data_IF_692352434001
#
_entry.id   IF_692352434001
#
_cell.length_a   1.000
_cell.length_b   1.000
_cell.length_c   1.000
_cell.angle_alpha   90.00
_cell.angle_beta   90.00
_cell.angle_gamma   90.00
#
_symmetry.space_group_name_H-M   'P 1'
#
loop_
_entity.id
_entity.type
_entity.pdbx_description
1 polymer ?
#
# COMPACT_ATOMS: atom_id res chain seq x y z
N UNK A 1 -20.82 -2.46 6.87
CA UNK A 1 -20.46 -3.63 6.45
C UNK A 1 -21.07 -3.86 5.41
N UNK A 2 -20.51 -4.00 3.95
CA UNK A 2 -20.46 -3.25 2.59
C UNK A 2 -20.25 -5.00 1.74
N UNK A 3 -21.76 -5.79 1.46
CA UNK A 3 -20.89 -7.13 0.82
C UNK A 3 -21.06 -6.50 -0.62
N UNK A 4 -20.41 -6.81 -1.31
CA UNK A 4 -20.63 -6.75 -3.14
C UNK A 4 -21.33 -7.24 -3.51
N UNK A 5 -22.79 -7.26 -4.48
CA UNK A 5 -23.60 -8.09 -5.21
C UNK A 5 -22.75 -9.26 -6.59
N UNK A 6 -22.59 -10.24 -5.64
CA UNK A 6 -22.34 -11.64 -6.65
C UNK A 6 -22.78 -11.86 -8.46
N UNK A 7 -23.78 -11.02 -8.62
CA UNK A 7 -24.38 -10.41 -9.56
C UNK A 7 -23.23 -10.24 -10.92
N UNK A 8 -22.39 -9.15 -10.60
CA UNK A 8 -21.55 -9.00 -11.95
C UNK A 8 -20.42 -9.58 -11.98
N UNK A 9 -20.15 -10.87 -12.02
CA UNK A 9 -19.03 -11.41 -11.86
C UNK A 9 -19.41 -13.06 -12.75
N UNK A 10 -20.80 -13.16 -12.30
CA UNK A 10 -21.55 -14.17 -12.79
C UNK A 10 -21.37 -15.08 -14.26
N UNK A 11 -21.08 -13.70 -15.13
CA UNK A 11 -22.02 -14.24 -16.39
C UNK A 11 -19.90 -14.26 -17.41
N UNK A 12 -19.09 -13.61 -16.61
CA UNK A 12 -18.07 -13.66 -17.41
C UNK A 12 -17.01 -14.71 -16.59
N UNK A 13 -17.32 -15.63 -15.57
CA UNK A 13 -16.28 -16.54 -14.81
C UNK A 13 -17.12 -17.96 -15.81
N UNK A 14 -18.65 -17.63 -16.07
CA UNK A 14 -19.19 -18.95 -16.36
C UNK A 14 -18.34 -19.37 -17.83
N UNK A 15 -17.79 -17.84 -19.00
CA UNK A 15 -17.16 -18.12 -20.20
C UNK A 15 -16.08 -19.28 -20.17
N UNK A 16 -14.89 -18.41 -19.05
CA UNK A 16 -13.73 -18.53 -19.76
C UNK A 16 -13.29 -19.80 -18.71
N UNK A 17 -14.11 -20.91 -18.32
CA UNK A 17 -13.75 -22.13 -17.46
C UNK A 17 -14.76 -22.82 -18.20
N UNK A 18 -14.84 -23.69 -19.18
CA UNK A 18 -15.84 -24.51 -19.60
C UNK A 18 -16.09 -25.99 -18.83
N UNK A 19 -14.92 -26.34 -17.73
CA UNK A 19 -15.34 -27.44 -16.90
C UNK A 19 -15.91 -27.25 -15.53
N UNK A 20 -16.34 -25.53 -15.37
CA UNK A 20 -17.37 -24.96 -14.42
C UNK A 20 -19.07 -24.63 -15.05
N UNK A 21 -19.04 -25.50 -15.75
CA UNK A 21 -20.56 -24.91 -16.17
C UNK A 21 -21.81 -25.76 -15.36
N UNK A 22 -21.24 -25.93 -13.85
CA UNK A 22 -22.27 -26.67 -13.01
C UNK A 22 -22.52 -25.64 -12.52
N UNK A 23 -22.32 -23.88 -12.12
CA UNK A 23 -22.61 -23.36 -10.88
C UNK A 23 -24.32 -22.74 -11.89
N UNK A 24 -25.35 -23.44 -11.56
CA UNK A 24 -26.97 -22.95 -12.23
C UNK A 24 -27.24 -21.78 -11.24
N UNK A 25 -26.56 -21.70 -9.73
CA UNK A 25 -27.39 -20.77 -8.99
C UNK A 25 -26.14 -19.48 -8.60
N UNK A 26 -26.38 -18.04 -8.38
CA UNK A 26 -25.68 -17.51 -7.71
C UNK A 26 -24.91 -17.44 -6.60
N UNK A 27 -25.59 -18.63 -5.39
CA UNK A 27 -25.35 -19.36 -4.04
C UNK A 27 -23.89 -20.26 -4.51
N UNK A 28 -23.30 -20.17 -5.40
CA UNK A 28 -22.35 -21.61 -5.92
C UNK A 28 -21.45 -21.20 -6.71
N UNK A 29 -21.01 -19.66 -6.49
CA UNK A 29 -20.23 -19.05 -7.49
C UNK A 29 -18.62 -18.93 -6.58
N UNK A 30 -18.06 -19.95 -6.60
CA UNK A 30 -17.06 -19.90 -5.04
C UNK A 30 -16.27 -18.40 -5.18
N UNK A 31 -16.74 -17.48 -3.82
CA UNK A 31 -15.68 -16.00 -3.31
C UNK A 31 -14.12 -16.91 -3.13
N UNK A 32 -13.19 -15.87 -4.19
CA UNK A 32 -11.98 -16.15 -4.57
C UNK A 32 -11.35 -15.16 -4.47
N UNK A 33 -10.43 -15.16 -3.13
CA UNK A 33 -9.60 -13.91 -2.57
C UNK A 33 -8.20 -13.88 -3.14
N UNK A 34 -7.65 -12.88 -4.01
CA UNK A 34 -5.84 -12.53 -3.69
C UNK A 34 -5.21 -11.86 -2.59
N UNK A 35 -4.96 -12.18 -2.49
CA UNK A 35 -3.94 -11.50 -0.72
C UNK A 35 -2.35 -11.42 -1.05
N UNK A 36 -2.21 -10.15 -1.57
CA UNK A 36 -0.98 -10.22 -1.49
C UNK A 36 -0.10 -9.56 -0.37
N UNK A 37 1.43 -10.20 -0.49
CA UNK A 37 2.43 -9.48 0.48
C UNK A 37 2.89 -8.75 0.83
N UNK A 38 3.09 -8.14 1.68
CA UNK A 38 4.53 -6.91 1.51
C UNK A 38 5.97 -7.18 1.15
N UNK A 39 6.95 -6.21 0.90
CA UNK A 39 8.23 -6.18 0.19
C UNK A 39 8.45 -5.35 -0.56
N UNK A 40 8.54 -3.97 -0.59
CA UNK A 40 8.23 -2.82 -0.93
C UNK A 40 8.12 -2.84 -2.51
N UNK A 41 9.37 -2.81 -2.97
CA UNK A 41 9.50 -2.53 -4.77
C UNK A 41 9.51 -3.84 -5.30
N UNK A 42 9.70 -4.95 -4.65
CA UNK A 42 9.79 -6.34 -5.14
C UNK A 42 8.30 -6.56 -5.23
N UNK A 43 7.91 -6.58 -3.88
CA UNK A 43 6.33 -6.74 -3.92
C UNK A 43 5.40 -6.33 -4.85
N UNK A 44 5.69 -4.65 -5.31
CA UNK A 44 4.71 -3.99 -6.26
C UNK A 44 5.00 -4.35 -7.51
N UNK A 45 5.94 -4.84 -8.16
CA UNK A 45 6.36 -5.66 -9.44
C UNK A 45 5.64 -6.81 -9.17
N UNK A 46 6.32 -7.67 -8.49
CA UNK A 46 5.69 -8.80 -8.21
C UNK A 46 4.16 -9.67 -8.30
N UNK A 47 3.66 -8.17 -7.55
CA UNK A 47 1.78 -8.25 -7.83
C UNK A 47 1.67 -7.95 -9.12
N UNK A 48 2.28 -7.08 -10.13
CA UNK A 48 1.79 -6.54 -11.38
C UNK A 48 2.37 -7.81 -12.37
N UNK A 49 2.99 -8.39 -12.09
CA UNK A 49 3.55 -9.46 -13.01
C UNK A 49 2.44 -10.78 -12.38
N UNK A 50 2.04 -11.41 -11.51
CA UNK A 50 1.33 -12.14 -10.99
C UNK A 50 -0.09 -12.01 -11.41
N UNK A 51 -0.86 -10.88 -11.19
CA UNK A 51 -1.90 -10.59 -12.08
C UNK A 51 -1.86 -9.97 -13.76
N UNK A 52 -0.79 -10.03 -14.11
CA UNK A 52 -0.45 -10.29 -15.73
C UNK A 52 -0.56 -11.75 -16.28
N UNK A 53 -0.16 -12.53 -15.36
CA UNK A 53 -0.19 -13.89 -15.85
C UNK A 53 -1.19 -14.87 -15.50
N UNK A 54 -2.63 -14.45 -14.91
CA UNK A 54 -3.52 -14.33 -14.30
C UNK A 54 -4.39 -13.82 -15.18
N UNK A 55 -3.98 -12.90 -15.65
CA UNK A 55 -4.97 -12.15 -17.18
C UNK A 55 -4.71 -13.06 -18.18
N UNK A 56 -3.15 -13.26 -18.83
CA UNK A 56 -3.18 -14.43 -19.85
C UNK A 56 -3.68 -15.48 -19.66
N UNK A 57 -3.67 -15.62 -18.48
CA UNK A 57 -4.82 -17.73 -17.93
C UNK A 57 -6.14 -17.10 -18.18
N UNK A 58 -6.51 -16.17 -17.88
CA UNK A 58 -8.04 -16.03 -18.11
C UNK A 58 -8.87 -16.51 -16.59
N UNK A 59 -7.73 -16.37 -15.29
CA UNK A 59 -8.22 -16.77 -14.32
C UNK A 59 -8.44 -14.88 -13.52
N UNK A 60 -7.98 -14.28 -14.32
CA UNK A 60 -8.18 -12.32 -12.88
C UNK A 60 -9.53 -12.52 -12.94
N UNK A 61 -10.35 -12.81 -13.81
CA UNK A 61 -11.89 -12.39 -13.83
C UNK A 61 -12.23 -13.34 -12.67
N UNK A 62 -11.97 -14.27 -12.25
CA UNK A 62 -12.74 -14.95 -11.09
C UNK A 62 -12.20 -14.51 -9.71
N UNK A 63 -11.25 -13.40 -9.03
CA UNK A 63 -11.07 -12.85 -8.23
C UNK A 63 -12.39 -12.01 -7.84
N UNK A 64 -13.15 -12.15 -6.39
CA UNK A 64 -13.49 -10.90 -6.05
C UNK A 64 -13.41 -9.71 -5.62
N UNK A 65 -11.60 -10.42 -4.93
CA UNK A 65 -11.34 -9.72 -4.01
C UNK A 65 -9.71 -9.10 -4.20
N UNK A 66 -9.17 -7.91 -3.97
CA UNK A 66 -7.62 -8.13 -3.98
C UNK A 66 -7.24 -7.38 -3.04
N UNK A 67 -7.22 -8.25 -2.14
CA UNK A 67 -5.97 -7.70 -0.20
C UNK A 67 -4.73 -7.11 -0.66
N UNK A 68 -4.34 -6.18 -0.32
CA UNK A 68 -2.77 -5.97 -0.41
C UNK A 68 -2.01 -5.47 1.34
N UNK A 69 -0.77 -5.82 1.38
CA UNK A 69 -0.09 -5.02 2.81
C UNK A 69 0.86 -4.46 2.03
N UNK A 70 2.16 -3.33 2.47
CA UNK A 70 3.09 -2.60 2.25
C UNK A 70 3.25 -2.46 0.83
N UNK A 71 4.16 -3.11 0.07
CA UNK A 71 4.16 -2.68 -1.66
C UNK A 71 3.45 -3.09 -2.65
N UNK A 72 2.75 -4.17 -2.10
CA UNK A 72 1.31 -4.53 -2.71
C UNK A 72 0.21 -3.67 -3.26
N UNK A 73 0.43 -2.68 -1.79
CA UNK A 73 -0.82 -1.54 -2.21
C UNK A 73 -0.36 -0.67 -3.22
N UNK A 74 1.24 -0.28 -2.82
CA UNK A 74 1.11 0.63 -4.10
C UNK A 74 1.27 0.13 -5.57
N UNK A 75 0.99 -1.11 -5.98
CA UNK A 75 0.83 -1.21 -7.28
C UNK A 75 -0.38 -1.58 -7.07
N UNK A 76 -1.60 -1.80 -6.02
CA UNK A 76 -2.93 -1.32 -6.45
C UNK A 76 -3.21 -0.35 -6.38
N UNK A 77 -3.29 0.41 -5.99
CA UNK A 77 -3.40 2.17 -6.13
C UNK A 77 -2.93 2.44 -7.35
N UNK A 78 -1.78 2.22 -7.88
CA UNK A 78 -1.29 2.47 -9.85
C UNK A 78 -2.71 1.59 -10.47
N UNK A 79 -2.66 0.58 -10.13
CA UNK A 79 -3.67 -0.49 -10.80
C UNK A 79 -5.26 0.26 -10.99
N UNK A 80 -5.59 0.20 -9.99
CA UNK A 80 -6.81 1.12 -9.35
C UNK A 80 -7.11 2.31 -9.96
N UNK A 81 -6.02 3.36 -10.69
CA UNK A 81 -6.44 4.32 -11.26
C UNK A 81 -7.11 4.43 -12.82
N UNK A 82 -6.77 2.82 -13.22
CA UNK A 82 -7.53 2.76 -14.77
C UNK A 82 -8.44 2.41 -14.23
N UNK A 83 -9.46 2.34 -14.52
CA UNK A 83 -11.11 1.63 -14.30
C UNK A 83 -11.42 0.26 -15.14
N UNK A 84 -10.35 0.07 -16.06
CA UNK A 84 -10.41 -0.91 -16.91
C UNK A 84 -8.76 -1.89 -16.73
N UNK A 85 -8.18 -1.91 -16.02
CA UNK A 85 -7.05 -2.57 -15.41
C UNK A 85 -6.93 -3.95 -15.62
N UNK A 86 -8.21 -4.68 -15.02
CA UNK A 86 -8.09 -6.22 -15.03
C UNK A 86 -8.13 -6.97 -16.14
N UNK A 87 -9.17 -6.06 -17.79
CA UNK A 87 -9.44 -6.71 -18.64
C UNK A 87 -8.14 -5.79 -19.57
N UNK A 88 -6.84 -5.35 -19.15
CA UNK A 88 -5.87 -4.92 -19.84
C UNK A 88 -4.46 -4.64 -18.95
N UNK A 89 -3.78 -6.16 -18.62
CA UNK A 89 -2.82 -6.24 -17.75
C UNK A 89 -1.64 -5.51 -18.55
N UNK A 90 -1.86 -5.68 -20.23
CA UNK A 90 -0.39 -4.80 -20.81
C UNK A 90 -0.05 -3.33 -20.33
N UNK A 91 -0.88 -2.69 -20.47
CA UNK A 91 -1.02 -1.17 -19.84
C UNK A 91 -0.40 -0.80 -18.48
N UNK A 92 -0.62 -1.85 -17.87
CA UNK A 92 -0.21 -1.51 -16.36
C UNK A 92 0.82 -2.18 -16.31
N UNK A 93 1.46 -3.12 -16.83
CA UNK A 93 2.73 -3.53 -17.04
C UNK A 93 3.68 -2.29 -18.00
N UNK A 94 2.98 -1.64 -19.24
CA UNK A 94 3.93 -0.74 -19.42
C UNK A 94 4.47 0.21 -18.88
N UNK A 95 3.35 1.01 -17.87
CA UNK A 95 3.43 2.19 -17.08
C UNK A 95 4.74 2.07 -16.19
N UNK A 96 5.27 0.58 -15.72
CA UNK A 96 6.12 0.34 -14.82
C UNK A 96 7.31 0.77 -15.60
N UNK A 97 7.36 0.87 -16.54
CA UNK A 97 8.25 1.14 -17.74
C UNK A 97 8.63 2.56 -18.36
N UNK A 98 6.74 3.29 -17.96
CA UNK A 98 6.94 4.45 -18.59
C UNK A 98 7.67 5.69 -18.08
N UNK A 99 7.31 6.58 -18.60
CA UNK A 99 7.83 8.15 -18.14
C UNK A 99 7.42 8.36 -16.58
N UNK A 100 8.16 8.91 -15.95
CA UNK A 100 7.79 9.12 -14.44
C UNK A 100 6.95 10.52 -14.50
N UNK A 101 6.54 10.61 -13.25
CA UNK A 101 5.75 11.75 -12.97
C UNK A 101 6.84 13.29 -12.89
N UNK A 102 5.49 14.23 -13.75
CA UNK A 102 6.88 15.50 -13.80
C UNK A 102 6.65 15.85 -12.53
N UNK A 103 7.91 17.27 -12.32
CA UNK A 103 8.00 18.06 -11.30
C UNK A 103 7.43 18.74 -10.64
N UNK A 104 6.60 19.48 -11.53
CA UNK A 104 5.94 20.21 -11.54
C UNK A 104 4.27 19.97 -10.37
N UNK A 105 3.71 18.87 -11.39
CA UNK A 105 3.03 18.28 -10.18
C UNK A 105 3.14 17.50 -9.02
N UNK A 106 4.79 17.03 -8.85
CA UNK A 106 4.46 16.87 -7.45
C UNK A 106 5.33 17.99 -6.74
N UNK A 107 5.56 19.30 -6.81
CA UNK A 107 5.91 20.59 -6.44
C UNK A 107 4.70 21.03 -5.75
N UNK A 108 3.40 20.85 -7.24
CA UNK A 108 1.94 21.63 -6.75
C UNK A 108 1.45 20.25 -5.25
N UNK A 109 1.94 19.45 -5.02
CA UNK A 109 1.01 18.53 -4.63
C UNK A 109 1.95 18.23 -3.37
N UNK A 110 3.05 18.80 -2.88
CA UNK A 110 3.75 18.99 -1.90
C UNK A 110 3.62 20.30 -1.61
N UNK A 111 3.74 21.11 -2.16
CA UNK A 111 3.13 22.60 -1.94
C UNK A 111 1.57 22.80 -1.26
N UNK A 112 0.98 22.31 -1.34
CA UNK A 112 -0.40 22.29 -1.24
C UNK A 112 -0.64 21.75 0.16
N UNK A 113 -0.32 20.15 -0.16
CA UNK A 113 -0.07 19.47 1.43
C UNK A 113 0.52 20.34 2.55
N UNK A 114 1.87 20.85 2.37
CA UNK A 114 2.34 21.83 3.07
C UNK A 114 1.88 22.60 3.64
N UNK A 115 0.38 23.26 3.36
CA UNK A 115 0.13 24.32 3.91
C UNK A 115 -0.95 23.99 4.98
N UNK A 116 -1.32 22.66 5.37
CA UNK A 116 -1.83 22.07 6.00
C UNK A 116 -1.38 21.35 7.41
N UNK A 117 -2.23 22.08 8.39
CA UNK A 117 -1.42 21.07 9.66
C UNK A 117 -0.97 20.16 9.80
N UNK A 118 -1.17 19.24 9.43
CA UNK A 118 -0.93 18.16 9.60
C UNK A 118 0.38 17.06 8.49
N UNK A 119 0.53 18.43 7.88
CA UNK A 119 1.89 17.95 7.13
C UNK A 119 3.26 17.09 7.53
N UNK A 120 3.65 16.05 7.01
CA UNK A 120 5.02 15.02 8.11
C UNK A 120 5.34 14.45 7.25
N UNK A 121 6.13 13.48 7.86
CA UNK A 121 7.33 12.78 6.74
C UNK A 121 6.40 11.60 6.17
N UNK A 122 5.66 11.21 6.65
CA UNK A 122 3.74 10.51 5.66
C UNK A 122 3.79 11.15 4.42
N UNK A 123 3.56 12.63 3.97
CA UNK A 123 3.39 12.87 3.02
C UNK A 123 4.85 12.97 1.84
N UNK A 124 5.76 13.11 2.60
CA UNK A 124 6.87 12.63 1.89
C UNK A 124 7.29 11.50 1.23
N UNK A 125 6.62 10.27 2.20
CA UNK A 125 7.34 8.89 1.88
C UNK A 125 5.73 8.98 0.74
N UNK A 126 4.90 9.04 0.94
CA UNK A 126 3.90 9.18 -0.08
C UNK A 126 4.27 9.59 -1.53
N UNK A 127 4.80 10.83 -1.87
CA UNK A 127 5.23 11.28 -2.90
C UNK A 127 6.37 10.13 -3.43
N UNK A 128 7.53 9.98 -2.50
CA UNK A 128 8.08 9.13 -3.00
C UNK A 128 8.08 7.83 -3.37
N UNK A 129 6.89 6.82 -3.05
CA UNK A 129 6.48 5.75 -3.46
C UNK A 129 5.41 6.06 -4.72
N UNK A 130 4.82 6.92 -4.50
CA UNK A 130 3.81 6.96 -5.99
C UNK A 130 4.80 7.47 -7.32
N UNK A 131 5.09 8.57 -6.93
CA UNK A 131 5.96 9.62 -7.96
C UNK A 131 7.49 8.65 -8.49
N UNK A 132 8.18 8.16 -7.66
CA UNK A 132 9.22 7.91 -7.79
C UNK A 132 9.66 6.47 -8.16
N UNK A 133 9.13 5.93 -7.47
CA UNK A 133 8.87 4.22 -7.39
C UNK A 133 7.90 4.11 -8.51
N UNK A 134 6.53 4.07 -7.97
CA UNK A 134 5.24 3.87 -8.77
C UNK A 134 5.04 4.62 -10.40
N UNK A 135 5.98 5.86 -10.26
CA UNK A 135 5.98 7.03 -11.48
C UNK A 135 4.47 6.82 -11.62
N UNK A 136 3.93 7.28 -10.85
CA UNK A 136 2.21 7.75 -11.24
C UNK A 136 1.93 7.79 -9.49
N UNK A 137 1.11 9.35 -9.66
CA UNK A 137 0.31 9.57 -8.45
C UNK A 137 -1.35 9.77 -9.10
N UNK A 138 -1.87 9.03 -7.96
CA UNK A 138 -3.28 8.70 -8.16
C UNK A 138 -3.43 10.06 -7.21
N UNK A 139 -4.46 11.12 -7.41
CA UNK A 139 -5.01 11.91 -7.05
C UNK A 139 -6.49 11.88 -6.69
N UNK A 140 -6.99 10.76 -6.72
CA UNK A 140 -8.67 10.25 -6.65
C UNK A 140 -8.62 10.13 -4.98
N UNK A 141 -10.05 10.06 -4.73
CA UNK A 141 -9.96 9.29 -3.79
C UNK A 141 -10.78 7.70 -3.52
N UNK A 142 -10.39 7.36 -2.03
CA UNK A 142 -10.91 5.65 -2.72
C UNK A 142 -12.24 5.64 -2.63
N UNK A 143 -12.93 6.35 -1.92
CA UNK A 143 -14.15 6.43 -2.36
C UNK A 143 -14.87 6.89 -3.72
N UNK A 144 -14.30 7.22 -4.53
CA UNK A 144 -14.88 7.28 -5.93
C UNK A 144 -15.00 5.60 -6.79
N UNK A 145 -13.95 4.82 -6.10
CA UNK A 145 -14.13 3.34 -6.69
C UNK A 145 -15.64 2.93 -6.12
N UNK A 146 -16.27 3.18 -5.26
CA UNK A 146 -17.50 2.69 -4.81
C UNK A 146 -18.81 2.92 -5.86
N UNK A 147 -18.49 3.89 -6.78
CA UNK A 147 -19.23 4.63 -7.30
C UNK A 147 -19.06 3.69 -8.98
N UNK A 148 -17.34 3.34 -9.38
CA UNK A 148 -17.26 2.89 -10.45
C UNK A 148 -18.05 2.25 -11.16
N UNK A 149 -18.54 1.82 -12.44
CA UNK A 149 -18.57 0.87 -13.24
C UNK A 149 -17.77 0.00 -13.74
N UNK A 150 -17.09 -0.99 -13.02
CA UNK A 150 -15.95 -1.74 -12.99
C UNK A 150 -16.15 -3.08 -13.12
N UNK A 151 -15.20 -3.80 -13.39
CA UNK A 151 -15.54 -5.40 -13.69
C UNK A 151 -14.12 -5.69 -12.32
N UNK A 152 -13.24 -4.77 -12.02
CA UNK A 152 -12.32 -5.24 -10.91
C UNK A 152 -12.70 -6.14 -9.79
N UNK A 153 -11.72 -6.76 -9.26
CA UNK A 153 -11.55 -7.15 -7.73
C UNK A 153 -11.80 -6.03 -6.78
N UNK A 154 -12.51 -6.21 -6.14
CA UNK A 154 -12.93 -5.39 -4.99
C UNK A 154 -11.93 -5.00 -4.26
N UNK A 155 -11.25 -3.63 -4.08
CA UNK A 155 -9.99 -3.38 -3.37
C UNK A 155 -10.12 -3.27 -1.42
N UNK A 156 -8.88 -3.58 -1.01
CA UNK A 156 -8.62 -4.16 0.37
C UNK A 156 -7.54 -3.61 0.53
N UNK A 157 -7.02 -2.62 1.42
CA UNK A 157 -5.77 -1.88 1.98
C UNK A 157 -6.03 -2.64 3.39
N UNK A 158 -4.43 -2.62 3.88
CA UNK A 158 -4.68 -2.60 5.24
C UNK A 158 -3.39 -2.01 6.03
N UNK A 159 -3.50 -1.46 6.98
CA UNK A 159 -2.49 -1.18 8.29
C UNK A 159 -2.87 -1.28 9.58
N UNK A 160 -2.01 -1.28 10.64
CA UNK A 160 -2.32 -1.97 12.09
C UNK A 160 -2.31 -0.67 12.72
N UNK A 161 -2.79 -0.16 13.55
CA UNK A 161 -2.54 0.72 14.81
C UNK A 161 -1.45 0.74 15.98
N UNK A 162 -0.57 1.43 15.56
CA UNK A 162 0.67 1.14 16.71
C UNK A 162 0.47 1.41 18.01
N UNK A 163 -0.21 2.41 18.32
CA UNK A 163 0.03 2.39 19.79
C UNK A 163 -0.94 1.52 20.95
N UNK A 164 -1.74 0.60 20.18
CA UNK A 164 -2.81 -0.80 20.54
C UNK A 164 -1.29 -1.96 19.99
N UNK A 165 -0.73 -1.63 19.48
CA UNK A 165 0.50 -2.70 19.14
C UNK A 165 1.29 -2.69 19.91
N UNK A 166 1.63 -2.35 20.45
CA UNK A 166 2.68 -2.30 21.74
C UNK A 166 2.71 -2.58 23.26
N UNK A 167 1.49 -2.24 23.30
CA UNK A 167 0.64 -2.59 24.73
C UNK A 167 -0.58 -3.21 25.17
N UNK A 168 -1.43 -3.89 23.54
CA UNK A 168 -2.50 -4.00 23.95
C UNK A 168 -3.07 -5.18 22.99
N UNK A 169 -4.40 -5.13 23.64
CA UNK A 169 -4.67 -6.56 23.25
C UNK A 169 -5.08 -6.97 21.61
N UNK A 170 -5.22 -8.03 21.32
CA UNK A 170 -5.35 -8.34 19.38
C UNK A 170 -6.40 -7.45 18.91
N UNK A 171 -7.23 -7.21 19.75
CA UNK A 171 -8.63 -6.55 19.09
C UNK A 171 -7.98 -5.15 19.08
N UNK A 172 -8.57 -4.21 17.84
CA UNK A 172 -8.10 -3.05 17.56
C UNK A 172 -6.78 -2.49 16.80
N UNK A 173 -6.13 -3.70 16.51
CA UNK A 173 -5.07 -3.97 15.61
C UNK A 173 -5.10 -3.40 14.41
N UNK A 174 -5.94 -4.44 13.64
CA UNK A 174 -6.17 -4.50 12.14
C UNK A 174 -7.09 -3.45 12.16
N UNK A 175 -6.13 -2.44 11.01
CA UNK A 175 -7.12 -1.29 9.89
C UNK A 175 -7.34 -1.41 9.05
N UNK A 176 -8.92 -1.87 8.24
CA UNK A 176 -8.74 -2.36 7.32
C UNK A 176 -9.60 -0.71 6.20
N UNK A 177 -9.06 -0.48 4.92
CA UNK A 177 -9.34 0.11 3.63
C UNK A 177 -10.09 -0.27 2.83
N UNK A 178 -11.44 0.04 2.37
CA UNK A 178 -11.51 -0.10 1.28
C UNK A 178 -12.55 1.03 0.51
N UNK A 179 -13.18 0.95 -0.55
CA UNK A 179 -13.59 2.17 -0.99
C UNK A 179 -15.28 2.56 -0.23
N UNK A 180 -15.76 1.71 0.48
CA UNK A 180 -17.14 2.22 1.29
C UNK A 180 -16.71 2.32 2.87
N UNK A 181 -16.24 1.49 3.38
CA UNK A 181 -15.55 1.89 4.79
C UNK A 181 -14.09 1.34 5.14
N UNK A 182 -13.81 2.27 5.94
CA UNK A 182 -12.80 2.17 7.17
C UNK A 182 -12.71 1.78 8.36
N UNK A 183 -11.51 0.62 9.21
CA UNK A 183 -11.93 1.08 10.31
C UNK A 183 -11.41 -0.55 10.93
N UNK A 184 -11.63 -1.08 12.02
CA UNK A 184 -11.21 -2.29 12.72
C UNK A 184 -11.75 -3.48 12.79
N UNK A 185 -11.03 -4.72 11.59
CA UNK A 185 -11.67 -5.71 10.98
C UNK A 185 -12.72 -6.93 12.22
N UNK A 186 -11.70 -6.96 13.00
CA UNK A 186 -11.87 -7.22 14.63
C UNK A 186 -12.59 -7.31 15.64
N UNK A 187 -13.41 -5.97 15.57
CA UNK A 187 -13.88 -5.35 16.45
C UNK A 187 -15.51 -4.82 15.86
N UNK A 188 -15.34 -5.11 13.93
CA UNK A 188 -16.33 -4.40 13.26
C UNK A 188 -17.16 -3.35 13.23
N UNK A 189 -16.50 -2.44 13.84
CA UNK A 189 -16.43 -1.04 13.82
C UNK A 189 -15.49 -0.04 12.65
N UNK A 190 -16.44 0.76 11.61
CA UNK A 190 -16.14 0.98 11.05
C UNK A 190 -16.67 2.41 10.42
N UNK A 191 -16.64 3.45 9.64
CA UNK A 191 -16.55 4.86 9.22
C UNK A 191 -16.57 4.67 8.01
N UNK A 192 -17.52 5.66 6.88
CA UNK A 192 -17.32 5.71 5.60
C UNK A 192 -15.81 6.46 5.11
N UNK A 193 -15.58 6.08 4.42
CA UNK A 193 -14.07 6.07 3.84
C UNK A 193 -13.95 7.19 3.65
N UNK A 194 -14.79 7.95 2.95
CA UNK A 194 -14.56 9.74 3.00
C UNK A 194 -14.31 10.83 4.29
N UNK A 195 -15.06 9.71 5.03
CA UNK A 195 -15.28 10.98 6.66
C UNK A 195 -13.60 10.15 7.09
N UNK A 196 -12.92 9.16 6.67
CA UNK A 196 -11.50 8.87 7.68
C UNK A 196 -10.71 10.11 7.31
N UNK A 197 -10.21 10.46 8.94
CA UNK A 197 -9.60 11.62 9.00
C UNK A 197 -10.91 13.00 9.83
N UNK A 198 -11.88 12.71 9.52
CA UNK A 198 -12.56 13.72 9.59
C UNK A 198 -13.04 13.65 11.86
N UNK A 199 -13.49 14.44 12.45
CA UNK A 199 -13.47 14.86 13.28
C UNK A 199 -14.64 13.84 14.22
N UNK A 200 -14.56 13.32 15.08
CA UNK A 200 -15.33 12.44 16.13
C UNK A 200 -15.17 12.72 17.55
N UNK A 201 -16.13 12.90 17.91
CA UNK A 201 -16.16 12.46 19.19
C UNK A 201 -17.37 12.21 20.22
N UNK A 202 -17.87 10.82 20.95
CA UNK A 202 -18.62 10.03 21.45
C UNK A 202 -19.43 9.55 20.17
N UNK A 203 -19.00 9.51 18.99
CA UNK A 203 -19.54 8.68 18.27
C UNK A 203 -20.57 9.82 17.21
N UNK A 204 -20.25 11.46 17.76
CA UNK A 204 -20.78 12.24 16.55
C UNK A 204 -19.82 12.43 15.89
N UNK A 205 -20.14 13.11 14.66
CA UNK A 205 -19.51 13.95 13.59
C UNK A 205 -19.40 15.08 14.06
N UNK A 206 -18.47 15.83 14.32
CA UNK A 206 -18.40 17.09 14.73
C UNK A 206 -17.60 18.08 13.71
N UNK A 207 -16.72 17.55 12.37
CA UNK A 207 -16.28 18.38 11.75
C UNK A 207 -15.81 17.63 10.44
N UNK A 208 -16.57 18.01 9.48
CA UNK A 208 -15.60 16.71 7.95
C UNK A 208 -14.45 17.67 7.79
N UNK A 209 -13.48 16.43 7.22
CA UNK A 209 -12.30 16.95 6.83
C UNK A 209 -12.46 16.20 5.50
N UNK A 210 -11.60 17.04 4.17
CA UNK A 210 -11.95 16.30 2.85
C UNK A 210 -10.92 15.18 2.70
N UNK A 211 -11.46 14.13 2.41
CA UNK A 211 -11.26 13.01 1.88
C UNK A 211 -9.90 12.91 1.22
N UNK A 212 -8.46 12.20 1.90
CA UNK A 212 -7.36 11.72 1.57
C UNK A 212 -7.65 11.25 0.14
N UNK A 213 -6.79 11.96 -0.91
CA UNK A 213 -5.92 11.67 -2.26
C UNK A 213 -5.39 9.99 -1.79
N UNK A 214 -5.50 8.98 -2.67
CA UNK A 214 -4.74 7.78 -2.63
C UNK A 214 -3.08 8.47 -2.27
N UNK A 215 -2.29 8.85 -3.07
CA UNK A 215 -1.37 9.35 -2.42
C UNK A 215 -0.52 9.38 -1.22
N UNK A 216 -1.71 10.41 -0.38
CA UNK A 216 -1.67 10.90 1.21
C UNK A 216 -2.07 8.74 1.74
N UNK A 217 -3.56 8.53 1.67
CA UNK A 217 -3.83 7.77 1.85
C UNK A 217 -2.73 6.55 2.06
N UNK A 218 -2.25 6.27 0.99
CA UNK A 218 -0.73 5.22 1.05
C UNK A 218 0.19 5.67 1.92
N UNK A 219 0.77 7.08 2.20
CA UNK A 219 1.54 7.48 3.32
C UNK A 219 1.09 7.25 4.25
N UNK A 220 -0.28 7.79 4.64
CA UNK A 220 -0.86 7.64 5.96
C UNK A 220 -0.88 6.18 6.92
N UNK A 221 -1.14 5.07 5.62
CA UNK A 221 -1.40 3.54 6.33
C UNK A 221 -0.43 2.69 5.99
N UNK A 222 0.45 2.70 5.39
CA UNK A 222 1.90 2.15 4.66
C UNK A 222 3.02 2.80 4.84
N UNK A 223 3.47 3.41 6.09
CA UNK A 223 4.12 3.80 7.05
C UNK A 223 5.66 2.42 6.96
N UNK A 224 6.50 2.61 6.36
CA UNK A 224 7.12 1.33 6.31
C UNK A 224 7.79 0.98 7.38
N UNK A 225 8.34 -0.10 8.06
CA UNK A 225 9.38 -0.06 9.06
C UNK A 225 10.31 0.80 9.65
N UNK A 226 10.82 1.72 8.42
CA UNK A 226 12.20 2.32 9.03
C UNK A 226 11.40 3.35 10.01
N UNK A 227 10.26 3.75 10.12
CA UNK A 227 9.93 4.37 11.11
C UNK A 227 9.56 3.81 12.78
N UNK A 228 9.99 2.32 12.68
CA UNK A 228 9.76 1.56 13.80
C UNK A 228 11.35 1.37 14.04
N UNK A 229 12.17 0.97 13.14
CA UNK A 229 13.73 0.06 13.31
C UNK A 229 14.45 1.77 14.18
N UNK A 230 14.05 2.78 13.23
CA UNK A 230 14.91 4.00 13.75
C UNK A 230 14.34 4.35 14.93
N UNK A 231 13.07 4.10 15.17
CA UNK A 231 12.87 4.58 16.87
C UNK A 231 13.59 4.41 17.98
N UNK A 232 14.23 2.70 17.89
CA UNK A 232 15.42 2.52 18.54
C UNK A 232 16.50 3.24 18.95
N UNK A 233 16.66 4.33 17.45
CA UNK A 233 18.04 4.87 16.98
C UNK A 233 18.29 6.05 17.96
N UNK A 234 19.47 6.52 18.35
CA UNK A 234 19.73 7.79 18.46
C UNK A 234 19.45 8.89 17.84
N UNK A 235 19.53 10.31 18.25
CA UNK A 235 19.27 11.19 17.42
C UNK A 235 20.63 11.50 16.33
N UNK A 236 21.62 11.38 16.79
CA UNK A 236 22.68 11.28 15.69
C UNK A 236 22.90 10.08 14.73
N UNK A 237 22.52 8.48 15.16
CA UNK A 237 21.99 7.57 14.29
C UNK A 237 20.97 8.30 12.70
N UNK A 238 19.67 8.85 13.74
CA UNK A 238 18.64 9.12 12.52
C UNK A 238 19.21 10.15 11.58
N UNK A 239 20.09 11.09 12.38
CA UNK A 239 21.21 11.81 11.42
C UNK A 239 21.80 11.53 10.65
N UNK A 240 22.32 10.95 10.75
CA UNK A 240 23.40 10.00 9.79
C UNK A 240 22.77 8.99 9.24
N UNK A 241 21.60 8.77 9.33
CA UNK A 241 20.90 7.55 8.23
C UNK A 241 20.20 8.83 7.21
N UNK A 242 19.78 9.57 7.59
CA UNK A 242 18.84 10.57 7.21
C UNK A 242 19.99 11.73 6.25
N UNK A 243 21.02 11.50 6.81
CA UNK A 243 22.80 12.41 6.38
C UNK A 243 23.08 11.38 4.95
N UNK A 244 23.06 10.04 5.46
CA UNK A 244 23.31 8.95 4.22
C UNK A 244 22.22 8.87 3.18
N UNK A 245 21.11 8.52 3.84
CA UNK A 245 19.52 8.66 2.11
C UNK A 245 20.09 10.35 1.38
N UNK A 246 20.03 11.76 2.46
CA UNK A 246 19.88 12.42 1.66
C UNK A 246 21.11 12.69 0.78
N UNK A 247 22.50 12.20 0.98
CA UNK A 247 23.55 12.56 0.18
C UNK A 247 23.56 11.06 -0.73
N UNK A 248 23.08 9.99 -0.34
CA UNK A 248 22.66 9.41 -1.38
C UNK A 248 21.39 9.87 -2.17
N UNK A 249 20.39 10.74 -1.84
CA UNK A 249 19.77 11.31 -2.82
C UNK A 249 20.03 12.58 -3.14
N UNK A 250 21.40 13.14 -2.80
CA UNK A 250 21.89 14.41 -3.42
C UNK A 250 23.08 13.64 -4.44
N UNK A 251 23.42 13.01 -3.86
CA UNK A 251 24.47 12.19 -5.07
C UNK A 251 23.96 11.60 -5.97
N UNK A 252 22.61 10.58 -5.82
CA UNK A 252 21.80 9.99 -7.25
C UNK A 252 21.81 11.75 -7.92
N UNK A 253 21.59 12.54 -7.05
CA UNK A 253 21.27 13.90 -7.81
C UNK A 253 22.60 14.47 -8.82
N UNK A 254 23.56 14.28 -8.36
CA UNK A 254 25.08 15.29 -8.69
C UNK A 254 25.10 14.75 -9.43
N UNK A 255 25.07 12.76 -9.38
CA UNK A 255 25.88 11.97 -10.80
C UNK A 255 25.32 12.24 -11.84
N UNK A 256 23.91 12.13 -11.71
CA UNK A 256 22.94 12.43 -12.51
C UNK A 256 23.13 13.83 -13.37
N UNK A 257 23.29 14.89 -12.85
CA UNK A 257 23.57 16.26 -13.15
C UNK A 257 25.08 16.19 -13.89
N UNK A 258 25.61 15.77 -13.58
CA UNK A 258 26.89 15.59 -14.58
C UNK A 258 26.74 14.58 -15.89
N UNK A 259 25.58 14.00 -15.37
CA UNK A 259 25.54 13.03 -16.85
C UNK A 259 24.70 13.81 -17.72
N UNK A 260 24.11 14.82 -17.43
CA UNK A 260 23.39 15.98 -18.29
C UNK A 260 24.17 17.03 -18.87
N UNK A 261 25.29 17.59 -18.44
CA UNK A 261 25.76 17.89 -19.20
C UNK A 261 26.98 17.77 -20.08
N UNK A 262 27.00 16.10 -20.50
CA UNK A 262 27.94 15.72 -20.75
C UNK A 262 27.51 15.51 -22.62
N UNK A 263 26.12 15.08 -22.56
CA UNK A 263 25.28 14.96 -23.87
C UNK A 263 25.59 13.25 -24.28
N UNK A 264 23.84 13.23 -25.05
CA UNK A 264 23.58 11.59 -25.00
C UNK A 264 24.37 11.14 -26.59
N UNK A 265 24.36 9.70 -26.20
CA UNK A 265 24.38 8.55 -27.87
C UNK A 265 25.57 8.58 -27.92
N UNK A 266 26.33 7.61 -28.09
CA UNK A 266 27.19 6.96 -28.47
C UNK A 266 27.08 5.35 -28.45
N UNK A 267 26.81 4.76 -29.95
CA UNK A 267 25.99 3.38 -29.85
C UNK A 267 28.03 2.54 -29.76
N UNK A 268 27.58 1.14 -29.29
CA UNK A 268 27.92 0.03 -29.50
C UNK A 268 28.23 -0.94 -28.61
N UNK A 269 27.75 -2.28 -29.02
CA UNK A 269 28.04 -3.76 -28.55
C UNK A 269 27.92 -4.27 -27.54
N UNK A 270 27.07 -5.63 -28.05
CA UNK A 270 27.23 -6.99 -27.33
C UNK A 270 27.02 -7.15 -26.00
N UNK A 271 26.03 -7.64 -25.38
CA UNK A 271 25.47 -8.34 -24.21
C UNK A 271 26.09 -10.03 -24.48
N UNK A 272 26.71 -10.17 -23.51
CA UNK A 272 27.05 -11.38 -23.32
C UNK A 272 26.95 -12.17 -21.41
N UNK A 273 25.57 -12.79 -21.27
CA UNK A 273 25.18 -13.56 -20.07
C UNK A 273 26.76 -14.30 -19.54
N UNK A 274 26.76 -14.05 -18.45
CA UNK A 274 26.23 -15.07 -17.47
C UNK A 274 25.90 -15.28 -16.07
N UNK A 275 25.28 -16.08 -16.08
CA UNK A 275 24.09 -17.08 -14.72
C UNK A 275 24.89 -16.73 -13.36
N UNK A 276 23.31 -16.78 -12.95
CA UNK A 276 23.16 -15.96 -11.43
C UNK A 276 22.47 -16.88 -10.72
N UNK A 277 23.61 -17.49 -9.91
CA UNK A 277 22.99 -18.31 -8.35
C UNK A 277 23.09 -17.27 -7.06
N UNK A 278 21.60 -16.98 -6.90
CA UNK A 278 20.97 -16.33 -5.67
C UNK A 278 21.50 -16.85 -4.30
N UNK A 279 22.02 -15.86 -3.34
CA UNK A 279 21.66 -16.44 -2.28
C UNK A 279 21.87 -15.01 -1.90
N UNK A 280 20.37 -14.88 -1.10
CA UNK A 280 19.82 -13.27 -0.24
C UNK A 280 20.09 -13.64 1.12
N UNK A 281 21.47 -12.76 1.54
CA UNK A 281 21.52 -12.01 3.20
C UNK A 281 22.26 -11.39 3.14
N UNK A 282 21.69 -10.30 4.06
CA UNK A 282 22.01 -9.36 4.72
C UNK A 282 23.14 -9.51 4.17
N UNK A 283 24.05 -7.82 3.72
CA UNK A 283 25.18 -7.48 4.01
C UNK A 283 25.49 -6.57 2.95
N UNK A 284 25.78 -5.48 2.94
CA UNK A 284 26.56 -4.24 2.17
C UNK A 284 26.32 -4.08 0.68
N UNK A 285 25.33 -2.71 0.55
CA UNK A 285 24.85 -2.59 -1.28
C UNK A 285 26.23 -1.80 -1.37
N UNK A 286 27.29 -2.46 -2.17
CA UNK A 286 28.46 -2.18 -3.27
C UNK A 286 27.80 -1.62 -4.23
N UNK A 287 27.29 -0.21 -4.74
CA UNK A 287 27.12 0.05 -5.79
C UNK A 287 27.94 -0.35 -6.59
N UNK A 288 27.68 -1.23 -7.99
CA UNK A 288 28.18 -0.58 -8.89
C UNK A 288 27.08 -1.65 -10.58
N UNK A 289 26.73 -0.94 -11.04
CA UNK A 289 26.02 -1.42 -12.22
C UNK A 289 24.88 -1.84 -12.14
N UNK A 290 23.51 -0.67 -12.25
CA UNK A 290 22.26 -0.32 -12.61
C UNK A 290 22.53 0.55 -14.32
N UNK A 291 23.51 -0.29 -14.89
CA UNK A 291 23.87 0.59 -16.37
C UNK A 291 23.13 -0.11 -17.07
N UNK A 292 21.61 -0.26 -17.56
CA UNK A 292 20.36 -0.39 -18.47
C UNK A 292 19.19 -0.21 -18.35
N UNK A 293 18.42 1.26 -18.10
CA UNK A 293 17.17 1.28 -18.03
C UNK A 293 17.39 2.87 -18.51
N UNK A 294 16.93 4.07 -19.63
CA UNK A 294 17.01 5.15 -19.40
C UNK A 294 16.01 5.81 -19.01
N UNK A 295 15.84 6.61 -17.62
CA UNK A 295 14.96 7.57 -17.14
C UNK A 295 15.04 8.78 -17.03
N UNK A 296 13.95 9.94 -17.04
CA UNK A 296 14.84 11.17 -16.52
C UNK A 296 14.01 11.59 -15.41
N UNK A 297 14.95 11.87 -14.68
CA UNK A 297 14.60 12.38 -12.68
C UNK A 297 15.05 13.36 -12.34
N UNK A 298 15.75 14.26 -12.86
CA UNK A 298 15.92 15.86 -12.62
C UNK A 298 15.36 17.14 -11.87
N UNK A 299 14.29 16.65 -12.50
CA UNK A 299 12.92 17.29 -12.02
C UNK A 299 11.70 16.70 -11.48
N UNK A 300 12.09 16.10 -10.15
CA UNK A 300 11.78 15.63 -8.91
C UNK A 300 11.86 16.56 -7.44
N UNK A 301 12.54 16.93 -7.30
CA UNK A 301 12.71 17.47 -6.19
C UNK A 301 12.51 19.01 -5.72
N UNK A 302 11.69 19.27 -4.45
CA UNK A 302 10.98 20.44 -4.47
C UNK A 302 12.69 22.09 -4.11
N UNK A 303 11.71 22.98 -4.04
CA UNK A 303 12.65 24.10 -4.08
C UNK A 303 13.05 23.93 -2.66
N UNK A 304 14.52 24.62 -2.46
CA UNK A 304 15.60 24.36 -1.43
C UNK A 304 15.09 25.16 -0.09
N UNK A 305 13.66 26.08 -0.88
CA UNK A 305 13.15 26.30 0.48
C UNK A 305 11.94 25.44 1.44
N UNK A 306 11.62 25.03 0.77
CA UNK A 306 10.52 23.50 0.64
C UNK A 306 11.45 22.77 2.10
N UNK A 307 12.52 22.40 1.55
CA UNK A 307 13.14 21.30 1.81
C UNK A 307 13.88 21.76 3.85
N UNK A 308 14.33 23.20 3.16
CA UNK A 308 14.74 23.64 4.47
C UNK A 308 13.73 24.18 5.63
N UNK A 309 12.50 24.66 5.21
CA UNK A 309 11.48 25.18 6.04
C UNK A 309 10.31 24.02 6.45
N UNK A 310 10.29 23.08 5.72
CA UNK A 310 8.78 22.59 5.54
C UNK A 310 9.75 20.76 6.24
N UNK A 311 10.37 20.37 5.12
CA UNK A 311 11.28 19.07 5.43
C UNK A 311 12.01 18.40 6.66
N UNK A 312 12.96 19.75 6.60
CA UNK A 312 13.90 19.58 7.63
C UNK A 312 13.40 19.63 8.88
N UNK A 313 12.51 20.71 9.53
CA UNK A 313 12.10 20.54 10.97
C UNK A 313 11.23 18.82 10.83
N UNK A 314 10.45 18.87 9.80
CA UNK A 314 10.06 17.18 10.23
C UNK A 314 11.01 15.94 10.43
N UNK A 315 12.31 15.71 9.81
CA UNK A 315 13.04 14.86 10.17
C UNK A 315 13.78 15.08 11.68
N UNK A 316 14.31 16.51 11.70
CA UNK A 316 14.62 17.01 13.39
C UNK A 316 13.76 16.48 14.54
N UNK A 317 12.25 16.47 14.26
CA UNK A 317 11.18 16.11 15.23
C UNK A 317 10.80 14.65 15.06
N UNK A 318 11.07 13.83 13.87
CA UNK A 318 10.37 12.98 13.48
C UNK A 318 9.19 12.68 13.79
N UNK A 319 8.47 13.49 13.05
CA UNK A 319 6.83 13.85 13.06
C UNK A 319 6.23 12.93 11.70
N UNK A 320 5.54 11.57 12.07
CA UNK A 320 4.82 10.63 11.46
C UNK A 320 3.40 11.13 11.12
N UNK A 321 2.92 10.60 9.84
CA UNK A 321 1.39 11.23 9.88
C UNK A 321 0.96 10.67 11.00
N UNK A 322 -0.51 11.17 11.07
CA UNK A 322 -1.70 10.13 11.98
C UNK A 322 -2.98 11.05 11.30
N UNK A 323 -3.94 10.35 11.97
CA UNK A 323 -5.01 10.55 11.09
C UNK A 323 -5.90 10.67 12.27
N UNK A 324 -7.31 11.89 11.92
CA UNK A 324 -8.17 11.96 13.53
C UNK A 324 -8.80 10.12 13.89
N UNK A 325 -9.20 10.17 15.16
CA UNK A 325 -9.31 8.88 15.53
C UNK A 325 -11.34 9.14 15.44
N UNK A 326 -11.93 8.05 14.63
CA UNK A 326 -13.82 8.38 14.84
C UNK A 326 -13.95 7.35 16.27
N UNK A 327 -13.31 6.95 16.68
CA UNK A 327 -13.28 6.33 17.90
C UNK A 327 -13.56 6.77 19.40
N UNK A 328 -12.63 8.30 18.99
CA UNK A 328 -12.88 8.89 20.28
C UNK A 328 -13.51 9.37 21.02
N UNK A 329 -13.63 9.33 22.37
CA UNK A 329 -14.39 8.54 23.69
C UNK A 329 -15.98 8.58 22.75
N UNK A 330 -15.61 7.02 22.46
CA UNK A 330 -16.77 6.73 22.09
C UNK A 330 -17.31 5.69 22.83
N UNK A 331 -18.87 5.32 23.45
CA UNK A 331 -19.15 4.89 24.63
C UNK A 331 -19.31 3.28 24.28
N UNK A 332 -20.03 3.05 23.17
CA UNK A 332 -20.18 1.73 22.16
C UNK A 332 -19.34 0.42 22.71
N UNK A 333 -20.02 -0.39 22.29
CA UNK A 333 -19.13 -2.01 22.52
C UNK A 333 -17.79 -1.94 23.33
N UNK A 334 -16.71 -3.12 22.92
CA UNK A 334 -15.47 -2.98 24.10
C UNK A 334 -14.48 -2.80 23.37
N UNK A 335 -14.79 -1.07 23.33
CA UNK A 335 -13.23 -0.38 22.30
C UNK A 335 -12.29 -0.19 23.50
N UNK A 336 -10.60 -0.88 22.91
CA UNK A 336 -9.97 -0.97 23.66
C UNK A 336 -9.62 0.40 24.55
N UNK A 337 -9.31 0.87 25.63
CA UNK A 337 -8.80 2.17 26.26
C UNK A 337 -8.16 2.76 25.43
N UNK A 338 -6.80 2.30 24.59
CA UNK A 338 -6.28 2.69 23.34
C UNK A 338 -6.76 3.41 22.89
N UNK A 339 -7.65 3.01 22.29
CA UNK A 339 -8.35 3.69 21.24
C UNK A 339 -9.45 4.68 21.60
N UNK A 340 -10.17 4.46 22.54
CA UNK A 340 -11.18 5.20 23.41
C UNK A 340 -10.37 6.66 23.87
N UNK A 341 -9.51 7.02 24.41
CA UNK A 341 -8.90 8.23 25.27
C UNK A 341 -7.89 8.46 24.33
N UNK A 342 -7.60 8.55 23.05
CA UNK A 342 -6.71 9.04 22.07
C UNK A 342 -7.69 9.61 21.07
N UNK A 343 -6.99 11.20 20.74
CA UNK A 343 -7.83 11.65 19.79
C UNK A 343 -7.25 11.54 17.91
N UNK A 344 -6.27 11.15 18.04
CA UNK A 344 -5.59 10.62 16.71
C UNK A 344 -5.02 8.73 16.78
N UNK A 345 -5.05 8.42 15.32
CA UNK A 345 -4.59 6.88 14.97
C UNK A 345 -3.66 7.59 14.59
N UNK A 346 -2.32 6.42 15.21
CA UNK A 346 -1.27 6.25 14.58
C UNK A 346 -1.52 4.76 13.54
N UNK A 347 -1.90 4.66 12.67
CA UNK A 347 -1.87 3.85 11.64
C UNK A 347 0.00 3.34 10.94
N UNK A 348 0.06 2.30 10.25
CA UNK A 348 1.40 1.78 10.08
C UNK A 348 1.75 0.67 9.06
N UNK A 349 2.36 0.39 8.32
CA UNK A 349 2.33 -0.81 7.67
C UNK A 349 2.23 -1.65 8.23
N UNK A 350 0.72 -2.95 7.76
CA UNK A 350 0.53 -4.00 8.33
C UNK A 350 1.61 -4.87 8.40
N UNK A 351 2.12 -4.73 7.56
CA UNK A 351 3.11 -5.77 7.23
C UNK A 351 4.35 -6.57 8.28
N UNK A 352 4.74 -5.46 9.23
CA UNK A 352 4.99 -5.24 10.45
C UNK A 352 4.64 -6.53 11.53
N UNK A 353 3.17 -6.92 11.50
CA UNK A 353 2.25 -7.51 12.70
C UNK A 353 2.10 -9.07 11.47
N UNK A 354 1.42 -8.99 10.36
CA UNK A 354 1.62 -9.98 9.88
C UNK A 354 1.88 -9.53 8.03
N UNK A 355 2.54 -9.97 7.51
CA UNK A 355 3.27 -9.69 5.97
C UNK A 355 2.21 -9.83 4.95
N UNK A 356 0.86 -10.47 5.26
CA UNK A 356 -0.61 -10.42 4.69
C UNK A 356 -1.25 -10.31 4.20
N UNK A 357 -2.52 -10.09 3.94
CA UNK A 357 -3.87 -8.79 4.04
C UNK A 357 -4.81 -10.20 4.20
N UNK A 358 -4.82 -10.78 5.37
CA UNK A 358 -5.25 -12.05 6.01
C UNK A 358 -6.53 -11.63 7.02
N UNK A 359 -6.57 -10.67 7.66
CA UNK A 359 -7.35 -10.47 8.63
C UNK A 359 -8.76 -10.05 8.08
N UNK A 360 -9.41 -9.28 6.96
CA UNK A 360 -10.56 -8.74 6.53
C UNK A 360 -11.24 -9.91 5.82
N UNK A 361 -10.24 -10.92 5.59
CA UNK A 361 -11.20 -11.99 5.07
C UNK A 361 -11.20 -13.75 5.37
N UNK A 362 -10.97 -13.26 6.85
CA UNK A 362 -11.48 -14.99 7.86
C UNK A 362 -12.74 -13.85 8.48
N UNK A 363 -13.58 -14.95 8.48
CA UNK A 363 -14.61 -14.96 9.30
C UNK A 363 -15.83 -15.60 8.11
N UNK A 364 -17.31 -15.35 8.52
CA UNK A 364 -18.46 -15.16 7.47
C UNK A 364 -18.59 -13.88 6.63
N UNK A 365 -18.35 -12.99 7.13
CA UNK A 365 -18.44 -11.27 6.85
C UNK A 365 -18.63 -11.20 4.84
N UNK A 366 -17.13 -12.08 4.79
CA UNK A 366 -16.66 -12.31 2.64
C UNK A 366 -16.70 -13.65 2.86
N UNK A 367 -17.53 -14.31 3.50
CA UNK A 367 -17.22 -15.80 3.23
C UNK A 367 -16.57 -16.36 1.92
N UNK A 368 -14.99 -16.59 2.07
CA UNK A 368 -14.29 -16.80 1.22
C UNK A 368 -14.01 -18.53 1.41
N UNK A 369 -13.98 -18.86 -0.46
CA UNK A 369 -13.94 -20.13 -0.25
C UNK A 369 -12.53 -20.42 -0.61
N UNK A 370 -11.61 -19.54 -1.26
CA UNK A 370 -10.24 -19.48 -1.73
C UNK A 370 -9.52 -18.78 -1.96
N UNK A 371 -8.93 -18.73 -0.97
CA UNK A 371 -7.44 -17.27 -1.08
C UNK A 371 -6.55 -17.90 -1.39
N UNK A 372 -6.14 -16.83 -2.67
CA UNK A 372 -4.59 -17.10 -3.38
C UNK A 372 -3.55 -15.88 -2.69
N UNK A 373 -2.67 -16.47 -2.27
CA UNK A 373 -2.01 -15.58 -1.36
C UNK A 373 -0.54 -15.17 -1.61
N UNK A 374 -0.16 -14.43 -3.42
CA UNK A 374 1.29 -14.50 -3.11
C UNK A 374 2.32 -14.00 -2.51
N UNK A 375 3.51 -14.40 -1.96
CA UNK A 375 4.18 -14.78 -1.11
C UNK A 375 5.89 -13.68 -1.85
N UNK A 376 5.98 -12.18 -1.18
CA UNK A 376 6.96 -11.55 -1.92
C UNK A 376 8.24 -11.40 -0.78
N UNK A 377 8.34 -11.43 0.77
CA UNK A 377 9.21 -11.36 1.83
C UNK A 377 10.28 -11.67 0.87
N UNK A 378 11.47 -11.46 1.61
CA UNK A 378 12.73 -11.43 1.66
C UNK A 378 13.16 -12.80 2.17
N UNK A 379 12.80 -13.77 2.95
CA UNK A 379 13.28 -14.18 3.96
C UNK A 379 12.48 -15.65 3.43
N UNK A 380 12.21 -16.56 4.19
CA UNK A 380 11.61 -17.87 3.99
C UNK A 380 10.16 -17.78 3.81
N UNK A 381 9.78 -18.22 2.79
CA UNK A 381 8.42 -18.53 2.27
C UNK A 381 7.30 -18.73 3.37
N UNK A 382 7.42 -19.40 4.55
CA UNK A 382 6.58 -19.96 5.33
C UNK A 382 6.71 -19.04 6.67
N UNK A 383 6.72 -18.38 7.02
CA UNK A 383 7.44 -18.02 8.21
C UNK A 383 6.46 -16.81 8.42
N UNK A 384 5.85 -16.69 6.93
CA UNK A 384 4.46 -15.50 7.38
C UNK A 384 3.13 -16.25 7.56
N UNK A 385 2.67 -17.62 7.18
CA UNK A 385 1.86 -18.61 7.22
C UNK A 385 1.76 -19.11 9.04
N UNK A 386 3.35 -19.24 9.39
CA UNK A 386 3.67 -19.57 11.01
C UNK A 386 2.10 -18.88 11.95
N UNK A 387 2.17 -17.24 12.07
CA UNK A 387 1.34 -16.59 12.46
C UNK A 387 -0.11 -16.86 12.45
N UNK A 388 -0.25 -17.34 11.36
CA UNK A 388 -1.73 -17.82 11.19
C UNK A 388 -2.41 -19.08 11.72
N UNK A 389 -1.84 -19.75 11.63
CA UNK A 389 -1.92 -20.87 12.36
C UNK A 389 -1.95 -20.89 14.30
N UNK A 390 -1.26 -19.63 14.81
CA UNK A 390 -1.40 -19.64 16.20
C UNK A 390 -2.84 -18.82 16.61
N UNK A 391 -3.27 -17.63 15.42
CA UNK A 391 -4.62 -16.90 15.32
C UNK A 391 -5.62 -17.42 15.07
N UNK A 392 -5.90 -18.66 14.19
CA UNK A 392 -6.94 -19.67 13.77
C UNK A 392 -7.38 -20.24 14.83
N UNK A 393 -5.93 -20.78 15.46
CA UNK A 393 -6.81 -21.70 16.75
C UNK A 393 -7.30 -21.23 17.58
N UNK A 394 -7.85 -20.19 17.78
CA UNK A 394 -8.49 -19.35 18.81
C UNK A 394 -9.95 -19.41 18.27
N UNK A 395 -10.19 -19.41 16.59
CA UNK A 395 -11.59 -19.23 15.99
C UNK A 395 -11.65 -19.98 15.41
N UNK A 396 -13.37 -20.49 15.34
CA UNK A 396 -13.74 -21.91 14.46
C UNK A 396 -13.34 -21.66 13.46
N UNK A 397 -12.29 -22.70 12.73
CA UNK A 397 -11.78 -22.78 11.17
C UNK A 397 -13.06 -23.46 11.10
N UNK A 398 -13.38 -24.03 9.84
CA UNK A 398 -14.24 -25.16 9.30
C UNK A 398 -13.20 -25.73 9.26
N UNK A 399 -13.19 -27.32 9.39
CA UNK A 399 -12.07 -28.12 9.32
C UNK A 399 -12.28 -28.23 7.62
N UNK A 400 -10.58 -28.34 7.46
CA UNK A 400 -10.60 -28.74 6.04
C UNK A 400 -11.61 -30.24 5.14
#
# INVERSE_FOLDING_TARGET
CFQMPVALLSSTFLSNLPSLHHFSNQDSIPHIALLASGGGQRAAVGLVGFLYQMEKEGLLDTLLYLGGVSGSTWSMSSLYSDPQWSTNMDRAVSRLSGPGVELEQVLAWLGDRAKEEHFSLADIWAVLTSAVIMKQMDLRHLSDEASRNATNPYPIYSAIEKKCFSDGPIEGKWFEVSPHEAGFTEMGVFVETSLLGSKFQSGELLEVTPEMDMVRLQGVCLQVEQSALLESKSLEERKSIFQQWSLELLAAVETWSQSLEDGAFKTHGQCKHPNWSILLTTDAFHLRDLNEMEMPLFNVFPPVSLLTKQVLPLILKWEWGTTKNFLYQYQGLTIPPCLQSKEKLHLVDAGLLINVAYPPFLGDKRDIDLMIAPEFSAGNMFEVLLPLTTTTKGKRTPQM
#
